data_IF_879708407831
#
_entry.id   IF_879708407831
#
_cell.length_a   1.000
_cell.length_b   1.000
_cell.length_c   1.000
_cell.angle_alpha   90.00
_cell.angle_beta   90.00
_cell.angle_gamma   90.00
#
_symmetry.space_group_name_H-M   'P 1'
#
loop_
_entity.id
_entity.type
_entity.pdbx_description
1 polymer ?
#
# COMPACT_ATOMS: atom_id res chain seq x y z
N UNK A 1 -13.35 -9.33 60.63
CA UNK A 1 -13.62 -7.69 59.59
C UNK A 1 -15.41 -8.48 59.58
N UNK A 2 -15.85 -7.68 60.20
CA UNK A 2 -17.53 -7.74 60.01
C UNK A 2 -17.98 -7.95 58.67
N UNK A 3 -18.80 -9.31 58.56
CA UNK A 3 -19.23 -9.39 57.44
C UNK A 3 -19.99 -8.64 56.33
N UNK A 4 -20.66 -7.79 57.12
CA UNK A 4 -21.53 -6.86 56.74
C UNK A 4 -20.95 -5.77 55.85
N UNK A 5 -19.54 -5.34 56.81
CA UNK A 5 -18.25 -4.57 56.11
C UNK A 5 -17.54 -4.80 54.76
N UNK A 6 -17.29 -6.27 54.81
CA UNK A 6 -16.74 -7.14 53.63
C UNK A 6 -17.79 -7.28 52.48
N UNK A 7 -19.29 -7.19 52.54
CA UNK A 7 -19.87 -7.46 51.93
C UNK A 7 -20.13 -5.66 50.63
N UNK A 8 -20.04 -5.07 51.78
CA UNK A 8 -20.16 -3.81 51.58
C UNK A 8 -18.80 -3.18 50.54
N UNK A 9 -17.82 -3.37 50.91
CA UNK A 9 -16.50 -3.26 50.29
C UNK A 9 -16.70 -3.95 48.72
N UNK A 10 -16.90 -5.09 49.06
CA UNK A 10 -16.70 -5.99 47.54
C UNK A 10 -17.81 -5.31 46.62
N UNK A 11 -19.16 -4.61 46.95
CA UNK A 11 -19.70 -3.98 46.38
C UNK A 11 -19.38 -2.75 45.56
N UNK A 12 -19.13 -2.13 46.60
CA UNK A 12 -17.97 -0.73 46.37
C UNK A 12 -17.20 -1.05 45.33
N UNK A 13 -16.53 -1.99 45.35
CA UNK A 13 -15.13 -2.76 44.31
C UNK A 13 -15.52 -3.03 43.14
N UNK A 14 -16.86 -3.77 42.94
CA UNK A 14 -17.68 -4.20 41.57
C UNK A 14 -18.15 -2.78 41.14
N UNK A 15 -18.80 -2.00 41.71
CA UNK A 15 -19.35 -0.59 40.59
C UNK A 15 -18.45 -0.39 40.82
N UNK A 16 -16.95 0.02 41.02
CA UNK A 16 -16.19 1.32 40.94
C UNK A 16 -15.54 0.42 40.07
N UNK A 17 -14.99 -0.93 40.09
CA UNK A 17 -13.67 -1.53 38.66
C UNK A 17 -15.05 -1.59 37.08
N UNK A 18 -16.29 -1.67 37.72
CA UNK A 18 -17.17 -1.50 36.23
C UNK A 18 -17.23 -0.20 35.69
N UNK A 19 -17.44 0.71 36.53
CA UNK A 19 -17.60 2.45 36.21
C UNK A 19 -16.10 2.64 35.47
N UNK A 20 -15.43 2.08 35.61
CA UNK A 20 -13.83 2.34 35.63
C UNK A 20 -13.67 1.87 34.01
N UNK A 21 -14.03 0.38 33.62
CA UNK A 21 -14.35 -0.36 32.41
C UNK A 21 -15.14 0.44 31.38
N UNK A 22 -16.58 1.23 32.10
CA UNK A 22 -17.18 1.88 30.77
C UNK A 22 -16.60 2.64 30.47
N UNK A 23 -15.76 3.64 31.65
CA UNK A 23 -15.31 4.78 31.38
C UNK A 23 -13.52 4.28 29.74
N UNK A 24 -13.11 3.31 30.15
CA UNK A 24 -12.31 2.96 29.65
C UNK A 24 -12.98 2.75 28.38
N UNK A 25 -14.02 1.76 27.91
CA UNK A 25 -14.46 2.04 26.91
C UNK A 25 -15.26 2.95 26.10
N UNK A 26 -15.94 3.82 26.63
CA UNK A 26 -16.30 5.12 26.34
C UNK A 26 -15.42 6.05 25.73
N UNK A 27 -14.01 6.07 26.73
CA UNK A 27 -13.15 7.03 25.81
C UNK A 27 -12.83 6.38 24.67
N UNK A 28 -12.55 4.81 24.69
CA UNK A 28 -12.01 4.61 23.34
C UNK A 28 -12.82 4.76 22.30
N UNK A 29 -14.17 4.76 22.16
CA UNK A 29 -15.00 4.56 21.58
C UNK A 29 -15.93 6.09 21.35
N UNK A 30 -14.84 7.28 21.77
CA UNK A 30 -15.73 8.48 22.05
C UNK A 30 -13.89 9.36 21.21
N UNK A 31 -13.00 9.00 20.91
CA UNK A 31 -11.55 9.21 20.18
C UNK A 31 -11.46 8.64 19.45
N UNK A 32 -11.94 6.97 19.52
CA UNK A 32 -11.51 5.92 18.16
C UNK A 32 -10.52 6.80 17.08
N UNK A 33 -9.46 6.09 17.96
CA UNK A 33 -8.02 6.53 17.31
C UNK A 33 -7.75 5.75 15.74
N UNK A 34 -9.05 4.77 15.95
CA UNK A 34 -8.82 3.58 15.15
C UNK A 34 -9.54 3.61 13.49
N UNK A 35 -10.70 4.80 13.86
CA UNK A 35 -11.99 5.06 13.15
C UNK A 35 -12.90 4.32 12.65
N UNK A 36 -12.92 3.58 13.73
CA UNK A 36 -13.86 1.88 13.59
C UNK A 36 -15.49 2.15 13.61
N UNK A 37 -15.34 3.36 14.29
CA UNK A 37 -17.14 3.88 14.57
C UNK A 37 -17.39 4.85 13.84
N UNK A 38 -16.72 6.22 13.46
CA UNK A 38 -16.97 7.57 12.95
C UNK A 38 -16.08 7.78 12.23
N UNK A 39 -15.74 9.07 11.64
CA UNK A 39 -14.87 10.03 11.14
C UNK A 39 -14.47 10.88 12.17
N UNK A 40 -13.38 11.46 12.44
CA UNK A 40 -12.71 12.26 13.21
C UNK A 40 -13.68 13.45 13.98
N UNK A 41 -13.85 13.20 15.48
CA UNK A 41 -14.70 14.55 15.59
C UNK A 41 -14.61 15.85 15.64
N UNK A 42 -15.07 16.99 15.56
CA UNK A 42 -15.16 18.21 15.17
C UNK A 42 -13.67 18.78 15.99
N UNK A 43 -13.06 19.30 15.24
CA UNK A 43 -11.45 20.02 15.95
C UNK A 43 -10.84 19.21 16.04
N UNK A 44 -10.85 17.67 15.76
CA UNK A 44 -9.59 16.68 15.40
C UNK A 44 -9.27 16.40 14.17
N UNK A 45 -8.32 16.16 13.98
CA UNK A 45 -8.04 15.65 12.56
C UNK A 45 -7.93 13.98 12.35
N UNK A 46 -7.78 13.86 11.27
CA UNK A 46 -7.62 12.08 10.63
C UNK A 46 -6.44 11.70 10.62
N UNK A 47 -5.64 11.87 11.70
CA UNK A 47 -4.23 11.26 11.91
C UNK A 47 -3.96 9.48 11.83
N UNK A 48 -3.96 9.48 10.13
CA UNK A 48 -3.92 8.58 10.19
C UNK A 48 -2.08 8.01 9.74
N UNK A 49 -1.66 6.72 10.57
CA UNK A 49 0.03 6.69 10.55
C UNK A 49 0.18 5.14 10.82
N UNK A 50 -1.12 4.46 11.17
CA UNK A 50 -0.93 3.17 11.59
C UNK A 50 -2.11 2.06 10.31
N UNK A 51 -1.16 1.82 9.64
CA UNK A 51 -2.27 1.46 8.07
C UNK A 51 -3.02 -0.11 8.38
N UNK A 52 -2.69 -1.20 9.21
CA UNK A 52 -2.83 -1.76 9.45
C UNK A 52 -4.15 -1.83 10.39
N UNK A 53 -4.25 -1.17 11.47
CA UNK A 53 -5.32 -0.55 12.42
C UNK A 53 -6.56 0.41 11.58
N UNK A 54 -5.49 0.91 11.49
CA UNK A 54 -7.20 2.37 10.44
C UNK A 54 -7.47 2.17 9.21
N UNK A 55 -6.65 1.36 8.28
CA UNK A 55 -7.54 1.88 6.63
C UNK A 55 -8.85 1.36 6.65
N UNK A 56 -8.93 -0.06 7.56
CA UNK A 56 -10.47 -0.33 7.33
C UNK A 56 -11.78 0.75 8.01
N UNK A 57 -11.04 1.31 9.38
CA UNK A 57 -11.90 2.47 9.91
C UNK A 57 -12.48 3.56 8.74
N UNK A 58 -11.21 4.02 8.39
CA UNK A 58 -11.23 5.28 7.66
C UNK A 58 -11.71 4.75 6.17
N UNK A 59 -11.85 3.72 5.82
CA UNK A 59 -13.00 3.52 4.52
C UNK A 59 -14.33 3.26 4.51
N UNK A 60 -14.51 2.88 5.69
CA UNK A 60 -15.64 2.30 6.36
C UNK A 60 -16.83 4.01 6.83
N UNK A 61 -15.91 4.58 7.37
CA UNK A 61 -16.67 5.88 8.35
C UNK A 61 -16.36 7.25 7.67
N UNK A 62 -14.97 7.56 6.90
CA UNK A 62 -14.97 8.66 6.00
C UNK A 62 -15.60 9.04 5.51
N UNK A 63 -16.09 10.85 4.73
CA UNK A 63 -16.45 10.78 3.77
C UNK A 63 -15.91 11.42 2.55
N UNK A 64 -15.77 10.18 1.37
CA UNK A 64 -14.87 10.48 0.08
C UNK A 64 -15.21 9.70 -1.16
N UNK A 65 -15.33 10.26 -1.89
CA UNK A 65 -15.47 9.74 -3.54
C UNK A 65 -14.26 8.84 -4.29
N UNK A 66 -12.80 8.89 -3.31
CA UNK A 66 -11.94 8.61 -4.69
C UNK A 66 -11.36 7.45 -3.60
N UNK A 67 -10.33 6.25 -4.51
CA UNK A 67 -9.62 5.72 -3.66
C UNK A 67 -7.76 5.77 -3.69
N UNK A 68 -6.80 5.70 -3.28
CA UNK A 68 -5.32 5.73 -3.73
C UNK A 68 -5.15 4.10 -3.08
N UNK A 69 -5.39 3.23 -3.95
CA UNK A 69 -5.42 1.69 -3.58
C UNK A 69 -3.95 1.34 -4.05
N UNK A 70 -3.07 0.59 -3.19
CA UNK A 70 -1.48 0.55 -3.16
C UNK A 70 -0.66 0.24 -2.18
N UNK A 71 0.46 -0.23 -2.41
CA UNK A 71 1.69 -0.93 -1.45
C UNK A 71 2.15 -0.11 -1.07
N UNK A 72 3.20 -0.64 0.27
CA UNK A 72 4.46 0.75 0.91
C UNK A 72 4.34 1.49 -0.53
N UNK A 73 5.26 1.75 -1.74
CA UNK A 73 5.68 2.53 -2.90
C UNK A 73 4.55 3.76 -2.89
N UNK A 74 3.25 3.16 -2.38
CA UNK A 74 1.72 4.60 -2.52
C UNK A 74 1.46 5.14 -1.13
N UNK A 75 2.47 4.65 0.10
CA UNK A 75 2.54 5.40 1.46
C UNK A 75 2.76 6.59 1.29
N UNK A 76 3.82 7.05 0.40
CA UNK A 76 4.30 8.62 0.37
C UNK A 76 3.81 9.47 -0.61
N UNK A 77 2.59 9.20 -1.32
CA UNK A 77 1.57 10.00 -2.12
C UNK A 77 1.00 11.20 -1.05
N UNK A 78 0.67 12.35 -1.42
CA UNK A 78 -0.19 13.30 -0.55
C UNK A 78 -1.63 13.00 -1.13
N UNK A 79 -2.55 13.18 -0.31
CA UNK A 79 -3.99 13.14 -0.69
C UNK A 79 -4.11 14.11 -1.60
N UNK A 80 -3.80 15.30 -1.32
CA UNK A 80 -4.20 16.78 -1.68
C UNK A 80 -3.63 16.55 -3.67
N UNK A 81 -2.48 16.05 -3.74
CA UNK A 81 -2.07 16.35 -4.91
C UNK A 81 -3.31 15.24 -6.09
N UNK A 82 -3.90 14.18 -5.57
CA UNK A 82 -4.87 13.48 -5.92
C UNK A 82 -6.06 14.83 -6.36
N UNK A 83 -6.49 14.66 -5.08
CA UNK A 83 -7.71 15.90 -4.55
C UNK A 83 -7.42 17.15 -5.33
N UNK A 84 -6.77 17.89 -5.69
CA UNK A 84 -6.63 19.06 -6.77
C UNK A 84 -6.47 18.43 -7.99
N UNK A 85 -6.24 17.71 -8.36
CA UNK A 85 -5.59 17.07 -9.80
C UNK A 85 -7.28 16.73 -10.98
N UNK A 86 -7.91 15.92 -9.61
CA UNK A 86 -9.11 14.84 -10.24
C UNK A 86 -10.26 15.67 -9.97
N UNK A 87 -10.37 16.64 -9.02
CA UNK A 87 -10.94 17.23 -8.18
C UNK A 87 -12.44 16.69 -7.53
N UNK A 88 -11.38 16.09 -6.85
CA UNK A 88 -12.24 14.72 -5.44
C UNK A 88 -11.70 14.78 -4.03
N UNK A 89 -12.24 14.00 -3.41
CA UNK A 89 -11.62 13.57 -2.53
C UNK A 89 -11.04 12.00 -2.33
N UNK A 90 -9.71 11.89 -1.95
CA UNK A 90 -9.38 10.79 -2.03
C UNK A 90 -8.57 10.11 -0.54
N UNK A 91 -9.57 8.77 -0.07
CA UNK A 91 -8.52 7.89 0.88
C UNK A 91 -7.08 7.26 0.48
N UNK A 92 -6.40 6.61 1.31
CA UNK A 92 -5.58 5.77 1.17
C UNK A 92 -5.99 4.66 1.67
N UNK A 93 -6.19 3.49 0.78
CA UNK A 93 -6.49 1.81 0.98
C UNK A 93 -5.20 1.48 0.64
N UNK A 94 -4.30 1.31 1.91
CA UNK A 94 -2.93 0.90 1.58
C UNK A 94 -2.64 -0.04 2.38
N UNK A 95 -1.16 -1.02 2.15
CA UNK A 95 -1.11 -2.22 2.69
C UNK A 95 1.08 -2.30 2.89
N UNK A 96 0.98 -2.42 3.11
CA UNK A 96 2.35 -3.24 3.70
C UNK A 96 2.92 -3.74 2.42
N UNK A 97 1.98 -4.96 1.96
CA UNK A 97 2.68 -5.85 0.70
C UNK A 97 1.38 -5.47 -0.38
N UNK A 98 1.80 -5.71 -1.75
CA UNK A 98 1.06 -5.38 -2.50
C UNK A 98 -0.13 -6.29 -3.44
N UNK A 99 -0.49 -7.25 -2.82
CA UNK A 99 -0.45 -8.33 -2.90
C UNK A 99 -1.92 -7.84 -4.05
N UNK A 100 -2.66 -8.60 -4.94
CA UNK A 100 -3.83 -7.82 -6.09
C UNK A 100 -4.80 -8.28 -5.00
N UNK A 101 -5.02 -9.50 -4.03
CA UNK A 101 -6.18 -10.21 -3.30
C UNK A 101 -6.57 -9.29 -1.96
N UNK A 102 -5.30 -8.97 -1.25
CA UNK A 102 -5.22 -7.54 -0.30
C UNK A 102 -5.45 -6.28 -0.75
N UNK A 103 -5.22 -5.73 -1.69
CA UNK A 103 -5.76 -4.37 -2.37
C UNK A 103 -7.35 -4.14 -2.67
N UNK A 104 -7.84 -5.65 -3.03
CA UNK A 104 -8.93 -5.47 -3.78
C UNK A 104 -9.67 -5.91 -2.90
N UNK A 105 -9.67 -6.59 -1.36
CA UNK A 105 -9.72 -6.79 -0.26
C UNK A 105 -10.73 -5.34 0.29
N UNK A 106 -9.61 -4.16 0.66
CA UNK A 106 -9.79 -2.84 0.78
C UNK A 106 -10.96 -2.11 0.09
N UNK A 107 -10.39 -2.40 -1.58
CA UNK A 107 -11.42 -1.48 -2.53
C UNK A 107 -12.78 -2.53 -1.91
N UNK A 108 -12.94 -3.76 -1.93
CA UNK A 108 -14.48 -4.16 -1.40
C UNK A 108 -15.09 -3.34 -0.51
N UNK A 109 -14.55 -3.12 0.82
CA UNK A 109 -14.81 -2.47 1.89
C UNK A 109 -14.94 -1.06 1.37
N UNK A 110 -14.21 -0.15 0.61
CA UNK A 110 -14.78 0.82 -0.21
C UNK A 110 -15.91 1.13 -0.85
N UNK A 111 -16.01 0.61 -1.56
CA UNK A 111 -17.30 0.41 -2.86
C UNK A 111 -18.65 -0.48 -1.82
N UNK A 112 -18.14 -1.16 -0.44
CA UNK A 112 -19.67 -1.40 0.32
C UNK A 112 -19.80 -0.32 1.02
N UNK A 113 -19.41 0.53 1.21
CA UNK A 113 -19.59 2.09 1.77
C UNK A 113 -19.97 3.28 1.20
N UNK A 114 -18.73 3.18 -0.24
CA UNK A 114 -19.06 4.70 -1.01
C UNK A 114 -19.57 4.67 -2.25
N UNK A 115 -19.64 5.16 -2.98
CA UNK A 115 -19.78 5.11 -4.53
C UNK A 115 -18.35 6.05 -4.78
N UNK A 116 -17.56 5.37 -5.40
CA UNK A 116 -16.39 5.96 -6.06
C UNK A 116 -16.27 6.44 -7.25
N UNK A 117 -15.95 7.63 -7.71
CA UNK A 117 -15.54 8.29 -8.74
C UNK A 117 -14.58 7.77 -9.25
N UNK A 118 -13.12 7.69 -8.77
CA UNK A 118 -12.03 7.21 -8.99
C UNK A 118 -10.96 6.38 -8.23
N UNK A 119 -10.80 4.96 -8.95
CA UNK A 119 -9.37 4.08 -8.15
C UNK A 119 -8.61 4.28 -8.89
N UNK A 120 -7.55 5.10 -8.26
CA UNK A 120 -5.96 4.86 -8.11
C UNK A 120 -5.11 3.88 -7.70
N UNK A 121 -5.35 2.72 -8.64
CA UNK A 121 -4.35 1.57 -8.08
C UNK A 121 -3.29 1.22 -8.77
N UNK A 122 -2.23 1.10 -7.56
CA UNK A 122 -0.73 0.38 -7.81
C UNK A 122 -0.76 -0.55 -7.94
N UNK A 123 -0.66 -1.09 -9.60
CA UNK A 123 0.10 -2.28 -10.06
C UNK A 123 1.65 -2.61 -9.81
N UNK A 124 1.75 -2.99 -8.20
CA UNK A 124 2.89 -3.66 -8.33
C UNK A 124 3.47 -4.45 -9.41
N UNK A 125 4.62 -4.51 -9.82
CA UNK A 125 4.73 -6.20 -11.05
C UNK A 125 4.98 -7.43 -10.06
N UNK A 126 5.33 -7.05 -8.70
CA UNK A 126 5.44 -8.41 -8.28
C UNK A 126 4.08 -8.94 -7.61
N UNK A 127 2.95 -8.02 -7.59
CA UNK A 127 2.03 -8.23 -7.18
C UNK A 127 0.67 -9.31 -8.37
N UNK A 128 1.51 -9.34 -9.69
CA UNK A 128 0.93 -10.26 -10.65
C UNK A 128 1.56 -11.86 -10.34
N UNK A 129 2.64 -11.97 -9.40
CA UNK A 129 2.98 -13.54 -9.22
C UNK A 129 2.78 -13.77 -7.61
N UNK A 130 1.90 -13.01 -6.59
CA UNK A 130 1.72 -13.11 -5.40
C UNK A 130 0.57 -14.14 -5.18
N UNK A 131 0.67 -14.42 -4.16
CA UNK A 131 -0.89 -15.48 -3.57
C UNK A 131 -2.15 -14.27 -4.26
N UNK A 132 -3.17 -15.34 -4.63
CA UNK A 132 -4.55 -14.64 -4.83
C UNK A 132 -5.16 -15.05 -3.35
N UNK A 133 -4.92 -15.35 -2.73
CA UNK A 133 -5.33 -15.20 -1.24
C UNK A 133 -4.82 -14.40 -0.15
N UNK A 134 -5.80 -13.68 0.71
CA UNK A 134 -5.84 -12.36 1.31
C UNK A 134 -4.47 -12.71 2.47
N UNK A 135 -3.50 -11.99 2.71
CA UNK A 135 -3.06 -11.99 4.05
C UNK A 135 -2.68 -11.29 5.22
N UNK A 136 -4.19 -10.78 5.22
CA UNK A 136 -3.95 -10.18 6.43
C UNK A 136 -4.10 -11.05 8.23
N UNK A 137 -4.53 -12.03 8.41
CA UNK A 137 -3.88 -12.83 9.45
C UNK A 137 -2.93 -13.44 9.59
N UNK A 138 -1.74 -13.61 8.34
CA UNK A 138 -0.80 -14.26 8.53
C UNK A 138 0.46 -13.00 8.65
N UNK A 139 0.00 -11.83 8.15
CA UNK A 139 0.58 -10.42 8.91
C UNK A 139 -0.06 -9.75 10.31
N UNK A 140 -0.40 -10.83 10.85
CA UNK A 140 -0.85 -10.11 12.18
C UNK A 140 -1.98 -9.11 12.47
N UNK A 141 -2.65 -8.40 11.77
CA UNK A 141 -3.70 -7.56 11.54
C UNK A 141 -4.79 -8.17 12.88
N UNK A 142 -5.25 -7.05 12.97
CA UNK A 142 -6.38 -6.89 14.00
C UNK A 142 -7.73 -7.61 13.41
N UNK A 143 -7.72 -8.95 12.94
CA UNK A 143 -9.38 -9.14 12.07
C UNK A 143 -10.51 -8.91 12.95
N UNK A 144 -10.34 -8.15 14.06
CA UNK A 144 -11.19 -8.62 14.95
C UNK A 144 -11.96 -6.66 14.36
N UNK A 145 -11.09 -6.14 13.76
CA UNK A 145 -11.40 -4.82 13.46
C UNK A 145 -12.11 -4.44 11.78
N UNK A 146 -11.82 -5.71 10.91
CA UNK A 146 -12.05 -5.89 10.04
C UNK A 146 -13.89 -6.19 9.52
N UNK A 147 -14.14 -6.47 10.58
CA UNK A 147 -14.87 -7.28 10.59
C UNK A 147 -16.24 -6.34 10.80
N UNK A 148 -17.84 -6.50 11.07
CA UNK A 148 -19.05 -5.19 11.48
C UNK A 148 -19.31 -5.60 12.31
N UNK A 149 -18.95 -6.87 13.57
CA UNK A 149 -19.31 -7.16 14.61
C UNK A 149 -18.63 -6.33 15.30
N UNK A 150 -19.28 -4.91 16.27
CA UNK A 150 -18.76 -4.37 17.45
C UNK A 150 -18.92 -4.97 18.52
N UNK A 151 -19.16 -6.15 18.69
CA UNK A 151 -19.24 -7.12 20.11
C UNK A 151 -17.86 -7.64 20.34
N UNK A 152 -17.31 -7.67 19.15
CA UNK A 152 -15.96 -8.58 19.66
C UNK A 152 -14.57 -7.62 19.86
N UNK A 153 -15.60 -5.88 19.98
CA UNK A 153 -14.25 -5.37 19.98
C UNK A 153 -13.47 -4.58 21.36
N UNK A 154 -13.70 -6.10 21.85
CA UNK A 154 -13.40 -5.78 23.57
C UNK A 154 -11.45 -5.63 23.28
N UNK A 155 -11.11 -5.91 22.55
CA UNK A 155 -9.59 -6.33 22.54
C UNK A 155 -9.14 -4.57 21.87
N UNK A 156 -9.76 -3.54 21.44
CA UNK A 156 -9.80 -2.44 21.27
C UNK A 156 -9.92 -1.64 22.24
N UNK A 157 -11.14 -1.54 22.64
CA UNK A 157 -11.59 -0.81 24.17
C UNK A 157 -11.12 -0.75 25.12
N UNK A 158 -10.61 -2.04 25.65
CA UNK A 158 -9.42 -1.96 26.87
C UNK A 158 -7.97 -2.12 26.86
N UNK A 159 -7.57 -1.92 25.33
CA UNK A 159 -6.52 -2.06 25.21
C UNK A 159 -5.51 -1.00 26.29
N UNK A 160 -4.42 -1.14 26.47
CA UNK A 160 -3.68 0.19 27.29
C UNK A 160 -2.88 0.73 25.98
N UNK A 161 -2.42 0.55 25.09
CA UNK A 161 -1.88 1.16 23.99
C UNK A 161 -2.32 2.34 23.67
N UNK A 162 -3.72 1.53 23.03
CA UNK A 162 -5.30 2.63 22.65
C UNK A 162 -5.69 3.93 23.65
N UNK A 163 -5.25 3.52 24.78
CA UNK A 163 -5.78 4.33 25.77
C UNK A 163 -4.64 5.16 26.25
N UNK A 164 -3.47 5.19 26.34
CA UNK A 164 -2.18 5.69 27.00
C UNK A 164 -1.47 5.98 25.62
N UNK A 165 -1.47 5.79 24.28
CA UNK A 165 -0.27 6.10 23.61
C UNK A 165 -1.45 6.78 22.80
N UNK A 166 -2.60 5.64 21.88
CA UNK A 166 -2.95 5.80 20.69
C UNK A 166 -3.60 7.58 20.38
N UNK A 167 -4.15 7.52 21.79
CA UNK A 167 -5.77 8.34 22.08
C UNK A 167 -4.56 10.08 22.08
N UNK A 168 -3.56 10.06 23.44
CA UNK A 168 -2.94 10.95 23.27
C UNK A 168 -2.52 12.03 22.13
N UNK A 169 -1.54 10.66 21.11
CA UNK A 169 -0.84 10.95 20.15
C UNK A 169 -2.11 11.44 19.17
N UNK A 170 -3.20 10.81 18.84
CA UNK A 170 -4.61 11.59 17.86
C UNK A 170 -4.77 12.93 18.58
N UNK A 171 -4.68 13.49 20.27
CA UNK A 171 -5.04 14.67 20.31
C UNK A 171 -3.87 15.62 20.08
N UNK A 172 -2.01 15.33 20.21
CA UNK A 172 -1.50 15.65 20.24
C UNK A 172 -1.17 16.16 19.20
N UNK A 173 -1.52 15.34 17.51
CA UNK A 173 -1.22 15.38 16.44
C UNK A 173 -2.26 16.55 15.97
N UNK A 174 -3.30 16.29 16.46
CA UNK A 174 -4.73 17.03 16.11
C UNK A 174 -4.57 18.73 16.58
N UNK A 175 -4.19 18.79 17.49
CA UNK A 175 -4.24 20.18 18.31
C UNK A 175 -2.96 20.95 18.95
N UNK A 176 -1.66 20.51 18.49
CA UNK A 176 -0.36 20.97 18.37
C UNK A 176 0.36 20.72 17.72
N UNK A 177 0.09 19.67 16.91
CA UNK A 177 1.40 19.34 16.23
C UNK A 177 0.80 19.44 14.56
N UNK A 178 1.63 19.76 13.77
CA UNK A 178 1.72 20.25 12.23
C UNK A 178 1.19 18.92 11.13
N UNK A 179 0.74 18.14 12.36
CA UNK A 179 0.36 16.48 11.20
C UNK A 179 -0.70 17.16 9.95
N UNK A 180 -0.27 16.56 8.63
CA UNK A 180 -0.67 17.19 7.62
C UNK A 180 -1.80 15.48 7.07
N UNK A 181 -2.77 15.38 7.03
CA UNK A 181 -3.61 15.01 6.62
C UNK A 181 -3.78 14.30 5.65
N UNK A 182 -3.12 15.09 4.16
CA UNK A 182 -2.96 14.39 2.72
C UNK A 182 -1.72 13.50 3.49
N UNK A 183 -0.88 13.47 4.12
CA UNK A 183 0.39 12.81 4.16
C UNK A 183 0.12 11.31 5.15
N UNK A 184 -1.07 10.98 4.90
CA UNK A 184 -1.23 9.46 5.74
C UNK A 184 -0.94 8.55 5.56
N UNK A 185 0.10 7.83 6.39
CA UNK A 185 0.81 6.65 6.19
C UNK A 185 2.15 7.12 5.60
N UNK A 186 2.35 8.41 5.44
CA UNK A 186 3.47 8.35 4.86
C UNK A 186 4.74 8.12 5.79
N UNK A 187 6.11 7.67 5.49
CA UNK A 187 6.79 6.95 6.14
C UNK A 187 8.65 7.82 5.65
N UNK A 188 8.43 8.95 4.45
CA UNK A 188 9.44 9.09 3.58
C UNK A 188 10.52 10.16 4.82
N UNK A 189 9.81 10.89 5.40
CA UNK A 189 10.30 11.87 6.59
C UNK A 189 11.57 11.14 7.21
N UNK A 190 11.42 9.66 7.54
CA UNK A 190 12.46 8.56 8.40
C UNK A 190 13.27 8.10 7.57
N UNK A 191 13.37 8.52 6.31
CA UNK A 191 14.15 7.65 5.48
C UNK A 191 15.53 8.49 4.96
N UNK A 192 16.57 8.30 3.90
CA UNK A 192 17.48 8.60 2.97
C UNK A 192 17.04 7.93 1.77
N UNK A 193 16.99 8.42 0.32
CA UNK A 193 17.31 8.10 -0.88
C UNK A 193 18.59 8.49 -1.82
N UNK A 194 19.16 7.61 -1.35
CA UNK A 194 20.28 8.16 -1.73
C UNK A 194 21.25 6.52 -2.70
N UNK A 195 22.36 6.04 -3.70
CA UNK A 195 22.92 5.24 -3.86
C UNK A 195 23.38 4.23 -2.79
N UNK A 196 24.12 4.75 -1.90
CA UNK A 196 24.51 4.12 -0.79
C UNK A 196 23.67 3.43 0.14
N UNK A 197 22.30 4.09 0.33
CA UNK A 197 21.08 3.01 0.86
C UNK A 197 21.05 2.00 -0.04
N UNK A 198 20.80 2.32 -0.72
CA UNK A 198 20.03 1.01 -1.83
C UNK A 198 21.17 -0.07 -2.42
N UNK A 199 22.36 0.17 -2.48
CA UNK A 199 23.82 -0.50 -2.65
C UNK A 199 24.25 -1.29 -1.42
N UNK A 200 24.09 -0.46 -0.53
CA UNK A 200 24.37 -1.39 0.97
C UNK A 200 23.46 -2.29 1.62
N UNK A 201 21.99 -1.83 0.86
CA UNK A 201 20.73 -3.24 1.25
C UNK A 201 20.26 -3.92 0.00
N UNK A 202 21.41 -4.03 -0.68
CA UNK A 202 21.40 -5.52 -1.93
C UNK A 202 21.98 -6.18 -1.92
N UNK A 203 21.89 -7.28 -1.58
CA UNK A 203 22.32 -8.61 -1.56
C UNK A 203 22.38 -9.18 -3.08
N UNK A 204 23.74 -8.97 -3.81
CA UNK A 204 23.73 -9.82 -5.10
C UNK A 204 24.28 -11.39 -4.62
N UNK A 205 22.79 -11.83 -5.48
CA UNK A 205 23.49 -13.15 -6.23
C UNK A 205 24.22 -13.49 -7.14
N UNK A 206 25.34 -14.12 -6.96
CA UNK A 206 26.59 -14.07 -7.52
C UNK A 206 26.16 -15.12 -9.16
N UNK A 207 25.57 -15.89 -9.06
CA UNK A 207 25.20 -17.07 -9.70
C UNK A 207 23.96 -16.29 -10.88
N UNK A 208 23.38 -16.96 -12.20
CA UNK A 208 22.37 -16.56 -12.71
C UNK A 208 21.79 -18.15 -13.07
N UNK A 209 20.51 -17.90 -12.30
CA UNK A 209 19.67 -18.97 -12.29
C UNK A 209 18.98 -19.21 -14.15
N UNK A 210 18.82 -20.56 -14.40
CA UNK A 210 18.41 -20.69 -15.75
C UNK A 210 16.88 -20.06 -15.92
N UNK A 211 16.38 -18.96 -16.89
CA UNK A 211 16.13 -18.45 -17.22
C UNK A 211 14.31 -18.93 -17.32
N UNK A 212 13.61 -18.80 -16.20
CA UNK A 212 12.32 -19.89 -16.50
C UNK A 212 11.41 -19.11 -17.67
N UNK A 213 10.89 -20.40 -18.13
CA UNK A 213 9.73 -20.03 -19.37
C UNK A 213 9.03 -18.52 -18.72
N UNK A 214 8.36 -17.91 -20.16
CA UNK A 214 7.44 -16.70 -19.67
C UNK A 214 6.18 -17.06 -19.50
N UNK A 215 5.69 -18.57 -19.63
CA UNK A 215 4.42 -18.73 -19.08
C UNK A 215 4.65 -19.09 -17.35
N UNK A 216 6.14 -19.59 -17.01
CA UNK A 216 6.12 -19.63 -14.94
C UNK A 216 4.87 -19.74 -14.40
N UNK A 217 4.77 -18.21 -14.56
CA UNK A 217 3.81 -17.75 -13.36
C UNK A 217 2.09 -17.77 -13.66
N UNK A 218 1.78 -18.56 -14.95
CA UNK A 218 0.29 -18.18 -15.68
C UNK A 218 -0.32 -18.62 -14.88
N UNK A 219 -0.80 -19.20 -14.26
CA UNK A 219 -2.03 -20.01 -13.37
C UNK A 219 -2.09 -18.40 -12.15
N UNK A 220 -1.43 -17.91 -11.26
CA UNK A 220 -1.03 -16.79 -10.69
C UNK A 220 -1.67 -15.70 -11.12
N UNK A 221 -0.78 -15.48 -12.25
CA UNK A 221 -1.54 -14.21 -12.96
C UNK A 221 -2.63 -14.04 -13.64
N UNK A 222 -3.10 -15.61 -14.07
CA UNK A 222 -4.77 -15.64 -14.00
C UNK A 222 -5.97 -15.14 -13.29
N UNK A 223 -5.30 -15.60 -11.98
CA UNK A 223 -6.01 -15.34 -10.90
C UNK A 223 -5.77 -14.39 -10.25
N UNK A 224 -4.83 -13.64 -10.55
CA UNK A 224 -4.93 -12.52 -9.55
C UNK A 224 -5.63 -11.09 -11.08
N UNK A 225 -5.39 -11.37 -11.96
CA UNK A 225 -6.32 -10.53 -13.24
C UNK A 225 -7.71 -10.49 -12.83
N UNK A 226 -8.31 -11.89 -12.51
CA UNK A 226 -9.04 -12.48 -12.51
C UNK A 226 -9.95 -11.49 -11.51
N UNK A 227 -9.14 -11.48 -9.92
CA UNK A 227 -9.78 -10.91 -8.82
C UNK A 227 -9.70 -9.49 -9.06
N UNK A 228 -8.77 -8.61 -9.99
CA UNK A 228 -8.99 -7.05 -10.10
C UNK A 228 -9.97 -6.78 -11.40
N UNK A 229 -10.03 -7.75 -12.29
CA UNK A 229 -11.06 -7.38 -13.16
C UNK A 229 -12.49 -7.45 -12.93
N UNK A 230 -12.82 -8.43 -12.05
CA UNK A 230 -14.18 -8.33 -11.32
C UNK A 230 -14.44 -7.20 -10.97
N UNK A 231 -13.96 -6.27 -10.28
CA UNK A 231 -14.24 -5.08 -9.39
C UNK A 231 -14.11 -4.17 -10.59
N UNK A 232 -13.15 -4.53 -11.27
CA UNK A 232 -13.12 -3.34 -12.94
C UNK A 232 -14.88 -3.00 -13.55
N UNK A 233 -15.52 -4.81 -13.50
CA UNK A 233 -16.62 -4.90 -14.36
C UNK A 233 -17.39 -4.34 -13.21
N UNK A 234 -17.85 -5.09 -12.13
CA UNK A 234 -18.58 -4.56 -11.40
C UNK A 234 -18.90 -3.27 -11.07
N UNK A 235 -17.71 -2.76 -11.51
CA UNK A 235 -17.91 -1.32 -11.33
C UNK A 235 -18.01 -0.19 -12.50
N UNK A 236 -18.71 -0.31 -13.00
CA UNK A 236 -18.19 0.17 -15.19
C UNK A 236 -18.26 1.83 -14.83
N UNK A 237 -19.29 2.63 -13.54
CA UNK A 237 -19.24 4.13 -13.07
C UNK A 237 -18.00 4.78 -12.80
N UNK A 238 -17.29 3.75 -12.26
CA UNK A 238 -15.98 4.26 -11.29
C UNK A 238 -14.93 3.78 -12.69
N UNK A 239 -13.82 5.13 -12.39
CA UNK A 239 -12.82 5.52 -13.42
C UNK A 239 -11.58 4.78 -12.84
N UNK A 240 -10.80 3.52 -13.16
CA UNK A 240 -10.10 2.79 -12.73
C UNK A 240 -8.58 3.56 -13.23
N UNK A 241 -7.88 4.57 -12.85
CA UNK A 241 -6.73 4.28 -12.75
C UNK A 241 -5.37 4.13 -12.79
N UNK A 242 -5.46 2.89 -13.29
CA UNK A 242 -4.11 1.46 -12.89
C UNK A 242 -2.61 2.31 -13.08
N UNK A 243 -1.87 2.45 -12.66
CA UNK A 243 -0.38 2.66 -12.49
C UNK A 243 0.59 1.72 -12.16
N UNK A 244 1.86 1.42 -13.20
CA UNK A 244 2.80 0.68 -12.75
C UNK A 244 3.78 1.39 -12.28
N UNK A 245 4.66 0.90 -10.89
CA UNK A 245 5.88 1.86 -10.05
C UNK A 245 6.78 1.54 -10.77
N UNK A 246 7.97 2.64 -10.69
CA UNK A 246 9.17 2.36 -11.39
C UNK A 246 10.08 1.52 -10.29
N UNK A 247 10.01 -0.02 -10.12
CA UNK A 247 11.01 -0.42 -9.35
C UNK A 247 12.73 -0.28 -9.75
N UNK A 248 13.19 -0.08 -9.10
CA UNK A 248 14.81 -0.14 -9.60
C UNK A 248 15.92 -0.82 -10.75
N UNK A 249 16.33 -0.29 -11.19
CA UNK A 249 17.21 -0.99 -12.19
C UNK A 249 17.68 -2.36 -10.93
N UNK A 250 18.16 -1.99 -9.44
CA UNK A 250 18.77 -3.03 -8.86
C UNK A 250 17.81 -4.14 -8.55
N UNK A 251 16.22 -3.66 -8.81
CA UNK A 251 15.15 -4.73 -8.70
C UNK A 251 15.25 -5.80 -9.94
N UNK A 252 15.70 -5.00 -11.21
CA UNK A 252 15.48 -5.94 -12.64
C UNK A 252 17.09 -6.84 -12.55
N UNK A 253 18.12 -6.15 -11.97
CA UNK A 253 19.43 -6.79 -11.72
C UNK A 253 19.10 -8.16 -11.05
N UNK A 254 18.60 -7.76 -9.74
CA UNK A 254 17.85 -8.85 -8.85
C UNK A 254 16.71 -10.14 -9.78
N UNK A 255 16.54 -9.61 -10.78
CA UNK A 255 14.83 -10.56 -10.63
C UNK A 255 15.48 -11.53 -11.77
N UNK A 256 16.93 -10.75 -12.81
CA UNK A 256 17.56 -11.52 -14.12
C UNK A 256 18.55 -12.84 -13.58
N UNK A 257 18.80 -12.31 -12.14
CA UNK A 257 19.57 -13.43 -11.78
C UNK A 257 18.68 -14.35 -10.72
N UNK A 258 17.67 -14.21 -10.71
CA UNK A 258 16.84 -15.01 -10.16
C UNK A 258 16.18 -16.01 -11.70
N UNK A 259 16.50 -15.46 -12.44
CA UNK A 259 15.90 -16.03 -13.96
C UNK A 259 14.47 -15.99 -14.02
N UNK A 260 14.21 -14.57 -13.58
CA UNK A 260 12.67 -14.33 -13.58
C UNK A 260 12.34 -13.34 -14.28
N UNK A 261 13.10 -12.36 -15.08
CA UNK A 261 13.15 -11.43 -16.05
C UNK A 261 11.82 -11.82 -16.91
N UNK A 262 11.86 -12.85 -18.11
CA UNK A 262 10.98 -13.34 -18.80
C UNK A 262 9.64 -13.71 -18.47
N UNK A 263 9.50 -14.27 -17.43
CA UNK A 263 8.17 -14.09 -16.87
C UNK A 263 7.31 -12.95 -16.12
N UNK A 264 8.18 -11.86 -15.55
CA UNK A 264 8.02 -10.84 -15.52
C UNK A 264 7.38 -10.08 -16.64
N UNK A 265 7.82 -9.95 -17.40
CA UNK A 265 7.86 -9.42 -18.97
C UNK A 265 6.31 -9.55 -19.55
N UNK A 266 6.54 -10.94 -19.35
CA UNK A 266 5.58 -11.58 -20.18
C UNK A 266 3.94 -11.50 -19.36
N UNK A 267 3.89 -11.21 -17.87
CA UNK A 267 3.25 -10.95 -17.32
C UNK A 267 2.76 -10.04 -17.38
N UNK A 268 3.61 -8.86 -17.25
CA UNK A 268 3.37 -7.22 -17.32
C UNK A 268 2.36 -7.10 -18.43
N UNK A 269 3.13 -7.64 -20.23
CA UNK A 269 2.48 -7.48 -20.93
C UNK A 269 1.33 -7.83 -21.33
N UNK A 270 0.73 -9.53 -20.63
CA UNK A 270 -0.57 -10.04 -20.48
C UNK A 270 -1.56 -9.12 -19.56
N UNK A 271 -1.23 -8.39 -18.45
CA UNK A 271 -2.06 -7.50 -17.38
C UNK A 271 -2.35 -6.32 -18.80
N UNK A 272 -1.12 -5.71 -19.19
CA UNK A 272 -1.78 -4.38 -19.92
C UNK A 272 -2.40 -4.72 -20.77
N UNK A 273 -2.72 -5.76 -21.92
CA UNK A 273 -3.36 -6.04 -22.52
C UNK A 273 -4.94 -6.30 -22.36
N UNK A 274 -4.63 -7.03 -20.92
CA UNK A 274 -6.63 -7.46 -19.87
C UNK A 274 -7.07 -6.27 -20.23
N UNK A 275 -6.20 -5.28 -19.28
CA UNK A 275 -6.61 -4.12 -18.49
C UNK A 275 -6.84 -3.38 -19.93
N UNK A 276 -6.64 -2.98 -20.91
CA UNK A 276 -7.11 -2.21 -21.93
C UNK A 276 -7.88 -2.06 -22.42
N UNK A 277 -8.72 -3.79 -21.93
CA UNK A 277 -9.87 -4.06 -22.97
C UNK A 277 -10.94 -3.66 -21.83
N UNK A 278 -10.73 -2.55 -21.13
CA UNK A 278 -11.98 -1.89 -20.39
C UNK A 278 -12.12 -0.73 -20.78
N UNK A 279 -13.14 -0.05 -20.79
CA UNK A 279 -13.68 1.22 -21.21
C UNK A 279 -13.02 2.26 -19.87
N UNK A 280 -13.32 1.53 -19.05
CA UNK A 280 -13.34 2.62 -17.28
C UNK A 280 -12.39 2.34 -16.91
N UNK A 281 -10.96 1.35 -17.53
CA UNK A 281 -9.61 1.82 -17.16
C UNK A 281 -9.02 2.22 -18.23
N UNK A 282 -7.57 3.43 -17.49
CA UNK A 282 -7.02 4.23 -17.46
C UNK A 282 -5.54 3.68 -17.22
N UNK A 283 -4.19 3.25 -18.49
CA UNK A 283 -3.11 2.85 -17.91
C UNK A 283 -1.87 3.37 -17.96
N UNK A 284 -0.96 3.52 -16.84
CA UNK A 284 0.10 4.05 -16.88
C UNK A 284 0.94 3.20 -16.55
N UNK A 285 2.71 3.72 -17.02
CA UNK A 285 3.73 2.90 -16.47
C UNK A 285 5.08 3.87 -16.32
N UNK A 286 5.48 3.54 -15.37
CA UNK A 286 6.82 4.46 -15.29
C UNK A 286 8.42 3.60 -15.03
N UNK A 287 8.02 1.71 -15.13
CA UNK A 287 8.54 0.73 -15.42
C UNK A 287 9.76 0.94 -15.98
N UNK A 288 9.61 1.48 -17.39
CA UNK A 288 10.60 1.84 -18.32
C UNK A 288 11.45 2.50 -18.76
N UNK A 289 10.90 3.77 -17.19
CA UNK A 289 11.39 4.75 -17.34
C UNK A 289 13.16 4.92 -17.08
N UNK A 290 13.86 5.28 -18.03
CA UNK A 290 15.20 4.94 -17.93
C UNK A 290 16.22 6.31 -16.75
N UNK A 291 15.56 6.96 -16.50
CA UNK A 291 15.81 8.29 -16.06
C UNK A 291 15.70 8.34 -14.68
N UNK A 292 14.95 7.60 -14.49
CA UNK A 292 14.24 7.25 -13.55
C UNK A 292 14.85 5.82 -12.61
N UNK A 293 14.77 5.01 -13.10
CA UNK A 293 14.72 3.70 -13.00
C UNK A 293 16.24 3.29 -12.55
N UNK A 294 17.58 3.79 -13.23
CA UNK A 294 18.54 3.83 -13.21
C UNK A 294 19.32 4.88 -12.68
N UNK A 295 18.78 5.90 -12.20
CA UNK A 295 18.90 7.03 -11.20
C UNK A 295 18.74 6.33 -9.76
N UNK A 296 19.91 5.43 -9.24
CA UNK A 296 20.22 5.55 -7.90
C UNK A 296 20.07 6.24 -6.70
N UNK A 297 20.04 7.54 -7.07
CA UNK A 297 19.67 8.37 -5.98
C UNK A 297 18.34 8.76 -5.64
N UNK A 298 17.64 8.53 -6.28
CA UNK A 298 15.79 8.09 -6.21
C UNK A 298 15.58 7.01 -5.16
N UNK A 299 16.48 6.22 -4.77
CA UNK A 299 15.75 4.78 -4.09
C UNK A 299 16.41 4.50 -2.58
N UNK A 300 15.99 3.73 -1.74
CA UNK A 300 16.57 3.89 -0.73
C UNK A 300 16.55 2.48 -0.07
N UNK A 301 15.65 1.46 -0.94
CA UNK A 301 15.96 0.50 -1.22
C UNK A 301 15.80 -0.20 -3.23
N UNK A 302 15.82 -1.58 -3.39
CA UNK A 302 15.69 -1.87 -3.91
C UNK A 302 14.05 -1.89 -5.02
N UNK A 303 13.13 -1.23 -4.63
CA UNK A 303 11.89 -0.63 -4.70
C UNK A 303 11.17 0.61 -4.34
N UNK A 304 11.85 0.90 -3.26
CA UNK A 304 10.88 2.11 -2.26
C UNK A 304 11.77 3.82 -2.67
N UNK A 305 11.35 4.50 -3.95
CA UNK A 305 11.53 5.46 -4.14
C UNK A 305 11.06 6.64 -3.31
N UNK A 306 11.70 8.17 -3.79
CA UNK A 306 11.27 9.32 -2.90
C UNK A 306 10.46 10.07 -3.63
N UNK A 307 9.51 10.66 -2.00
CA UNK A 307 8.43 11.65 -2.34
C UNK A 307 8.42 12.00 -3.91
N UNK A 308 9.29 12.83 -4.16
CA UNK A 308 9.35 13.20 -5.82
C UNK A 308 9.13 12.63 -6.68
N UNK A 309 9.41 11.54 -7.01
CA UNK A 309 8.87 10.40 -7.35
C UNK A 309 7.74 9.94 -7.23
N UNK A 310 7.22 10.10 -6.78
CA UNK A 310 5.39 9.84 -6.21
C UNK A 310 4.77 10.89 -6.62
N UNK A 311 5.58 12.56 -6.51
CA UNK A 311 4.47 13.42 -6.45
C UNK A 311 4.92 13.73 -8.13
N UNK A 312 5.66 13.30 -8.69
CA UNK A 312 5.55 13.18 -10.61
C UNK A 312 4.98 12.14 -11.30
N UNK A 313 4.48 11.04 -10.44
CA UNK A 313 3.73 9.77 -10.74
C UNK A 313 2.03 10.35 -10.82
N UNK A 314 2.14 11.16 -9.48
CA UNK A 314 0.61 11.83 -9.68
C UNK A 314 0.48 13.08 -10.62
N UNK A 315 1.61 13.65 -10.73
CA UNK A 315 1.49 14.48 -12.02
C UNK A 315 1.16 14.04 -13.15
N UNK A 316 1.91 13.16 -13.93
CA UNK A 316 1.54 12.45 -14.92
C UNK A 316 0.59 11.74 -15.20
N UNK A 317 -0.05 11.34 -14.22
CA UNK A 317 -1.40 10.52 -14.14
C UNK A 317 -2.66 12.29 -14.16
N UNK A 318 -2.26 13.04 -14.18
CA UNK A 318 -3.44 14.02 -14.13
C UNK A 318 -3.36 14.76 -15.43
N UNK A 319 -2.04 14.77 -16.10
CA UNK A 319 -1.35 15.48 -17.49
C UNK A 319 -1.86 14.67 -18.15
N UNK A 320 -1.91 13.02 -17.95
CA UNK A 320 -1.75 12.20 -19.18
C UNK A 320 -0.34 11.91 -19.72
N UNK A 321 0.38 11.87 -19.52
CA UNK A 321 1.63 11.29 -19.82
C UNK A 321 1.88 9.98 -19.49
N UNK A 322 3.03 9.22 -19.83
CA UNK A 322 3.83 7.78 -19.22
C UNK A 322 2.03 7.03 -19.84
N UNK A 323 1.19 7.34 -20.35
CA UNK A 323 -0.22 6.39 -20.76
C UNK A 323 0.42 4.85 -21.53
N UNK A 324 -0.03 3.94 -20.87
CA UNK A 324 0.05 3.12 -22.30
C UNK A 324 -1.59 2.53 -22.81
N UNK A 325 -1.46 2.28 -23.96
CA UNK A 325 -2.69 2.16 -24.76
C UNK A 325 -2.18 1.31 -25.47
N UNK A 326 -3.48 0.74 -26.39
CA UNK A 326 -3.22 -1.21 -27.04
C UNK A 326 -2.44 -0.57 -28.84
N UNK A 327 -1.84 0.93 -28.84
CA UNK A 327 -0.85 0.49 -29.79
C UNK A 327 0.90 1.09 -29.49
N UNK A 328 0.64 0.88 -28.15
CA UNK A 328 2.17 1.76 -27.52
C UNK A 328 2.77 -0.09 -26.51
N UNK A 329 1.31 -0.69 -26.01
CA UNK A 329 2.19 -1.62 -24.90
C UNK A 329 3.15 -2.49 -25.07
N UNK A 330 2.87 -2.89 -26.33
CA UNK A 330 3.79 -3.69 -26.83
C UNK A 330 5.23 -3.20 -27.30
N UNK A 331 5.69 -2.09 -27.50
CA UNK A 331 6.55 -1.19 -27.46
C UNK A 331 7.62 -1.11 -26.36
N UNK A 332 6.55 -0.71 -25.13
CA UNK A 332 6.99 -0.40 -24.26
C UNK A 332 7.73 -1.38 -23.25
N UNK A 333 7.11 -2.73 -23.52
CA UNK A 333 7.76 -4.09 -22.71
C UNK A 333 8.89 -4.29 -23.68
N UNK A 334 8.79 -3.78 -24.78
CA UNK A 334 10.17 -4.57 -25.58
C UNK A 334 11.26 -3.30 -25.26
N UNK A 335 10.59 -2.45 -24.82
CA UNK A 335 11.77 -1.16 -24.62
C UNK A 335 12.47 -1.04 -23.08
N UNK A 336 11.54 -2.21 -22.12
CA UNK A 336 11.51 -2.62 -20.85
C UNK A 336 12.66 -4.13 -21.07
N UNK A 337 12.37 -5.05 -22.27
CA UNK A 337 13.17 -5.72 -22.19
C UNK A 337 14.60 -5.32 -22.31
N UNK A 338 15.33 -4.80 -23.39
CA UNK A 338 16.13 -4.00 -24.13
C UNK A 338 17.07 -3.87 -23.02
N UNK A 339 16.17 -2.39 -21.82
CA UNK A 339 16.73 -2.33 -20.37
C UNK A 339 17.02 -2.73 -19.57
N UNK A 340 16.63 -4.16 -19.31
CA UNK A 340 16.89 -5.30 -18.40
C UNK A 340 17.84 -5.84 -18.81
N UNK A 341 18.28 -6.21 -19.70
CA UNK A 341 19.35 -6.62 -20.80
C UNK A 341 20.42 -5.74 -20.66
N UNK A 342 20.36 -4.18 -20.79
CA UNK A 342 21.40 -3.06 -20.29
C UNK A 342 21.90 -3.14 -18.77
N UNK A 343 21.05 -3.21 -18.27
CA UNK A 343 20.95 -2.68 -17.11
C UNK A 343 22.20 -3.95 -16.15
N UNK A 344 22.08 -5.37 -16.62
CA UNK A 344 23.05 -6.55 -16.24
C UNK A 344 24.28 -6.50 -17.42
N UNK A 345 23.99 -6.42 -17.84
CA UNK A 345 25.37 -6.02 -19.30
C UNK A 345 26.12 -4.66 -18.74
N UNK A 346 25.71 -3.67 -18.96
CA UNK A 346 26.30 -2.29 -18.84
C UNK A 346 26.19 -1.54 -17.63
N UNK A 347 24.91 -1.30 -17.27
CA UNK A 347 24.59 -0.11 -16.24
C UNK A 347 25.35 -0.46 -14.81
N UNK A 348 25.08 -1.63 -14.18
CA UNK A 348 25.46 -2.52 -13.18
C UNK A 348 26.61 -2.21 -12.47
N UNK A 349 27.82 -2.46 -14.02
CA UNK A 349 29.30 -2.37 -13.90
C UNK A 349 29.66 -1.74 -12.84
N UNK A 350 29.59 -0.26 -13.13
CA UNK A 350 30.01 0.77 -12.10
C UNK A 350 29.66 0.35 -10.30
N UNK A 351 28.55 -0.34 -10.51
CA UNK A 351 28.64 -0.68 -9.20
C UNK A 351 28.91 -1.63 -8.69
N UNK A 352 30.11 -2.27 -8.97
CA UNK A 352 29.78 -3.70 -8.57
C UNK A 352 30.76 -3.76 -7.18
N UNK A 353 31.84 -3.37 -7.35
CA UNK A 353 32.70 -3.10 -6.23
C UNK A 353 31.76 -2.39 -4.78
N UNK A 354 30.72 -1.94 -5.14
CA UNK A 354 29.83 -1.48 -3.72
C UNK A 354 28.38 -2.52 -3.54
N UNK A 355 28.26 -3.07 -4.36
CA UNK A 355 27.42 -3.96 -3.70
C UNK A 355 27.47 -5.41 -2.81
N UNK A 356 27.13 -5.57 -2.07
CA UNK A 356 27.47 -6.92 -1.58
C UNK A 356 27.24 -8.01 -2.28
N UNK A 357 27.77 -9.11 -2.36
CA UNK A 357 27.75 -10.40 -2.85
C UNK A 357 27.29 -11.61 -1.77
N UNK A 358 26.45 -12.48 -2.15
CA UNK A 358 25.84 -13.68 -1.52
C UNK A 358 27.00 -14.45 -1.35
N UNK A 359 27.54 -14.74 -0.26
CA UNK A 359 28.34 -15.70 -0.24
C UNK A 359 28.23 -17.28 0.06
N UNK A 360 26.90 -17.24 0.01
CA UNK A 360 25.82 -18.99 0.38
C UNK A 360 25.56 -19.29 -0.47
N UNK A 361 25.48 -18.84 -1.65
CA UNK A 361 25.34 -19.07 -3.27
C UNK A 361 26.17 -19.95 -3.96
N UNK A 362 26.10 -21.05 -3.57
CA UNK A 362 27.10 -21.72 -4.43
C UNK A 362 26.78 -22.36 -5.86
#
# INVERSE_FOLDING_TARGET
MDKNTFKGFLKKFIIFSAALLLICIFTVILFDPFFQYHKPLPGLKAVLTDKEYQCVGSLKNFDYDSVIAGSSVAENYNNGWFDQGFQCRSIKAIRSYGATADLCYLLDIAFEHQELKYVFYNLDPSALVASPETTYELTGCPMYLYDDNYLNDVQYWLNKDVLFEKIPYLIAQSLIGDYDEGNSYNWAQWKNFNSDMILGLYIRKPSIDEMKPETYYQDLLSQNLEILTARIKEHPETQFLIFVPPYSMIWWDNLYRDGDTDAYLYNMQTAYETLLSYENVTLYSFQNDREIITNLENYMDTLHFSPEINHLMCDSLIEGTHRITRENYLSEIEDMRSLADEIVTTLIKPYEDRIKVDIYDE
#
